data_IF_284426365368
#
_entry.id   IF_284426365368
#
_cell.length_a   1.000
_cell.length_b   1.000
_cell.length_c   1.000
_cell.angle_alpha   90.00
_cell.angle_beta   90.00
_cell.angle_gamma   90.00
#
_symmetry.space_group_name_H-M   'P 1'
#
loop_
_entity.id
_entity.type
_entity.pdbx_description
1 polymer ?
#
# COMPACT_ATOMS: atom_id res chain seq x y z
N UNK A 1 -63.01 65.34 0.91
CA UNK A 1 -61.97 65.15 2.50
C UNK A 1 -61.51 63.18 1.49
N UNK A 2 -60.15 63.45 1.45
CA UNK A 2 -59.85 62.51 0.66
C UNK A 2 -59.00 61.79 2.09
N UNK A 3 -59.12 60.56 2.22
CA UNK A 3 -58.52 59.41 2.42
C UNK A 3 -57.21 58.59 1.74
N UNK A 4 -56.06 58.75 1.65
CA UNK A 4 -54.55 58.04 1.46
C UNK A 4 -54.96 56.93 2.17
N UNK A 5 -54.91 55.31 1.60
CA UNK A 5 -54.67 54.19 2.30
C UNK A 5 -53.37 53.76 1.56
N UNK A 6 -52.19 54.31 1.80
CA UNK A 6 -50.75 53.64 1.86
C UNK A 6 -50.67 52.21 1.50
N UNK A 7 -50.90 51.58 0.97
CA UNK A 7 -50.42 50.11 0.77
C UNK A 7 -49.02 49.69 0.65
N UNK A 8 -48.40 49.37 2.25
CA UNK A 8 -47.23 49.12 2.65
C UNK A 8 -47.10 47.60 1.99
N UNK A 9 -46.50 47.68 0.70
CA UNK A 9 -45.52 46.34 -0.19
C UNK A 9 -44.71 45.85 1.33
N UNK A 10 -44.86 44.45 1.39
CA UNK A 10 -43.83 43.44 2.49
C UNK A 10 -43.26 42.90 1.56
N UNK A 11 -42.45 42.79 1.02
CA UNK A 11 -41.26 42.19 0.63
C UNK A 11 -40.89 41.34 1.20
N UNK A 12 -41.15 39.99 1.32
CA UNK A 12 -40.59 38.83 2.22
C UNK A 12 -39.36 38.04 1.10
N UNK A 13 -38.33 38.45 1.90
CA UNK A 13 -36.85 38.02 0.90
C UNK A 13 -37.12 36.50 1.27
N UNK A 14 -37.30 35.44 0.74
CA UNK A 14 -36.88 34.21 0.97
C UNK A 14 -35.73 33.81 0.52
N UNK A 15 -34.94 33.84 1.84
CA UNK A 15 -33.30 33.34 1.59
C UNK A 15 -33.32 32.10 1.73
N UNK A 16 -33.19 31.62 -0.09
CA UNK A 16 -33.00 30.28 -0.09
C UNK A 16 -31.16 30.10 0.61
N UNK A 17 -31.08 28.87 1.35
CA UNK A 17 -30.22 28.95 1.93
C UNK A 17 -29.68 27.56 1.15
N UNK A 18 -29.19 27.73 0.19
CA UNK A 18 -28.44 26.73 -0.40
C UNK A 18 -27.59 25.74 0.82
N UNK A 19 -27.81 25.70 1.55
CA UNK A 19 -26.79 24.54 2.43
C UNK A 19 -25.94 23.86 1.27
N UNK A 20 -24.93 24.33 0.74
CA UNK A 20 -23.48 23.89 0.13
C UNK A 20 -23.13 22.75 1.16
N UNK A 21 -23.82 21.51 1.25
CA UNK A 21 -23.04 20.65 1.53
C UNK A 21 -22.11 20.04 0.90
N UNK A 22 -21.02 20.72 0.85
CA UNK A 22 -19.63 20.72 0.37
C UNK A 22 -19.52 18.62 1.12
N UNK A 23 -19.81 18.07 0.31
CA UNK A 23 -19.12 16.48 0.33
C UNK A 23 -17.40 16.46 0.90
N UNK A 24 -17.19 16.85 1.86
CA UNK A 24 -15.78 17.22 2.33
C UNK A 24 -15.24 15.10 1.95
N UNK A 25 -14.66 15.31 1.16
CA UNK A 25 -14.02 14.04 0.80
C UNK A 25 -13.48 13.57 1.49
N UNK A 26 -13.08 12.51 2.47
CA UNK A 26 -12.78 12.17 3.50
C UNK A 26 -11.13 12.14 3.36
N UNK A 27 -10.58 13.14 3.81
CA UNK A 27 -9.49 13.68 3.98
C UNK A 27 -8.65 12.68 4.79
N UNK A 28 -8.09 11.55 3.46
CA UNK A 28 -7.04 10.82 3.90
C UNK A 28 -6.14 11.14 4.79
N UNK A 29 -5.87 10.50 6.11
CA UNK A 29 -4.82 10.97 7.20
C UNK A 29 -3.63 10.29 6.38
N UNK A 30 -2.47 10.36 6.32
CA UNK A 30 -1.06 10.11 6.32
C UNK A 30 -0.07 9.83 7.42
N UNK A 31 0.29 8.77 7.36
CA UNK A 31 1.64 8.01 8.31
C UNK A 31 3.04 7.81 7.81
N UNK A 32 3.92 8.16 8.56
CA UNK A 32 5.48 8.31 7.81
C UNK A 32 6.00 6.82 8.46
N UNK A 33 6.65 6.13 8.04
CA UNK A 33 7.45 4.86 8.48
C UNK A 33 8.94 5.34 8.19
N UNK A 34 10.00 5.37 8.64
CA UNK A 34 11.16 5.33 8.62
C UNK A 34 12.02 3.69 9.22
N UNK A 35 13.06 3.56 8.11
CA UNK A 35 14.04 2.47 8.54
C UNK A 35 14.67 3.13 9.54
N UNK A 36 15.55 2.05 10.32
CA UNK A 36 16.36 2.23 11.73
C UNK A 36 17.33 3.45 10.94
N UNK A 37 18.12 3.32 10.02
CA UNK A 37 19.43 4.33 9.62
C UNK A 37 18.78 5.96 8.37
N UNK A 38 17.67 5.90 8.69
CA UNK A 38 16.48 6.81 7.99
C UNK A 38 16.63 6.59 6.44
N UNK A 39 16.87 6.21 5.71
CA UNK A 39 17.03 5.91 4.46
C UNK A 39 16.20 5.52 3.59
N UNK A 40 15.47 4.41 4.23
CA UNK A 40 14.25 3.95 3.68
C UNK A 40 12.59 5.26 4.36
N UNK A 41 12.09 5.02 3.44
CA UNK A 41 10.88 6.35 4.21
C UNK A 41 9.54 5.36 3.26
N UNK A 42 8.55 5.12 4.12
CA UNK A 42 7.45 4.65 3.54
C UNK A 42 6.30 5.76 4.17
N UNK A 43 5.55 6.14 3.41
CA UNK A 43 4.15 7.09 3.14
C UNK A 43 3.47 5.82 3.36
N UNK A 44 2.30 5.95 4.11
CA UNK A 44 1.12 5.05 4.08
C UNK A 44 -0.06 6.36 4.17
N UNK A 45 -1.73 6.10 3.48
CA UNK A 45 -2.44 6.98 3.62
C UNK A 45 -3.39 6.16 3.51
N UNK A 46 -4.58 6.34 4.31
CA UNK A 46 -5.86 6.25 4.45
C UNK A 46 -6.88 7.08 3.48
N UNK A 47 -8.16 6.70 3.94
CA UNK A 47 -9.53 7.23 3.00
C UNK A 47 -9.70 6.05 2.06
N UNK A 48 -10.49 6.83 1.18
CA UNK A 48 -10.61 6.02 0.28
C UNK A 48 -10.09 4.13 -0.32
N UNK A 49 -9.08 4.59 -0.20
CA UNK A 49 -8.38 3.37 -0.56
C UNK A 49 -6.97 3.60 0.47
N UNK A 50 -6.85 2.42 1.37
CA UNK A 50 -5.56 2.21 1.78
C UNK A 50 -4.27 1.88 0.62
N UNK A 51 -3.37 2.74 1.16
CA UNK A 51 -2.53 2.96 -0.24
C UNK A 51 -1.42 3.41 0.80
N UNK A 52 0.11 2.54 0.18
CA UNK A 52 2.27 3.00 0.48
C UNK A 52 2.14 3.94 -1.08
N UNK A 53 3.59 4.11 -0.12
CA UNK A 53 4.88 4.89 -1.04
C UNK A 53 6.06 4.22 -0.21
N UNK A 54 7.40 4.02 -1.32
CA UNK A 54 8.18 3.54 -0.50
C UNK A 54 9.12 4.51 -1.24
N UNK A 55 10.37 5.27 -0.81
CA UNK A 55 11.16 6.19 -0.81
C UNK A 55 12.36 5.92 -0.40
N UNK A 56 13.54 5.80 -1.00
CA UNK A 56 14.86 5.23 -0.94
C UNK A 56 15.51 7.19 -0.62
N UNK A 57 15.99 7.45 0.45
CA UNK A 57 16.73 9.15 0.28
C UNK A 57 15.64 9.88 -0.26
N UNK A 58 16.07 10.20 -1.50
CA UNK A 58 15.24 11.64 -2.68
C UNK A 58 15.02 10.62 -3.64
N UNK A 59 14.46 9.41 -3.82
CA UNK A 59 14.03 8.82 -4.87
C UNK A 59 13.01 7.72 -4.78
N UNK A 60 12.49 7.95 -5.19
CA UNK A 60 10.81 7.34 -5.19
C UNK A 60 11.04 5.79 -5.82
N UNK A 61 11.11 4.62 -4.92
CA UNK A 61 11.30 3.38 -5.41
C UNK A 61 9.50 2.61 -5.59
N UNK A 62 8.72 2.98 -5.50
CA UNK A 62 7.66 2.78 -5.18
C UNK A 62 6.38 3.73 -5.03
N UNK A 63 5.69 4.08 -6.62
CA UNK A 63 5.02 5.29 -6.36
C UNK A 63 3.55 5.03 -5.31
N UNK A 64 2.62 5.78 -5.10
CA UNK A 64 1.16 5.30 -4.32
C UNK A 64 0.44 3.86 -5.29
N UNK A 65 0.61 2.88 -4.13
CA UNK A 65 0.23 1.73 -4.87
C UNK A 65 -0.80 1.27 -3.40
N UNK A 66 -1.87 0.50 -3.83
CA UNK A 66 -3.37 0.40 -3.04
C UNK A 66 -3.08 -0.89 -3.07
N UNK A 67 -3.53 -1.31 -1.31
CA UNK A 67 -3.61 -2.47 -0.71
C UNK A 67 -4.89 -3.13 -0.15
N UNK A 68 -5.31 -4.64 0.05
CA UNK A 68 -6.27 -4.24 0.80
C UNK A 68 -6.91 -5.93 0.45
N UNK A 69 -7.74 -6.33 0.94
CA UNK A 69 -8.48 -7.73 1.15
C UNK A 69 -9.53 -7.44 0.79
N UNK A 70 -9.81 -8.82 -0.02
CA UNK A 70 -11.51 -9.43 -0.54
C UNK A 70 -11.87 -10.13 0.49
N UNK A 71 -12.65 -10.21 1.41
CA UNK A 71 -13.40 -11.43 2.13
C UNK A 71 -14.50 -11.68 0.93
N UNK A 72 -14.88 -13.49 1.59
CA UNK A 72 -15.84 -14.37 0.56
C UNK A 72 -16.93 -13.99 1.03
N UNK A 73 -17.44 -12.67 2.06
CA UNK A 73 -18.79 -12.45 2.15
C UNK A 73 -18.36 -10.78 1.43
N UNK A 74 -17.73 -10.42 0.49
CA UNK A 74 -17.97 -9.18 -0.14
C UNK A 74 -17.29 -7.79 0.43
N UNK A 75 -17.26 -8.16 1.80
CA UNK A 75 -16.23 -7.07 2.33
C UNK A 75 -14.83 -7.20 2.01
N UNK A 76 -14.59 -5.76 1.77
CA UNK A 76 -12.91 -5.05 1.64
C UNK A 76 -13.07 -4.43 2.76
N UNK A 77 -11.26 -4.95 2.90
CA UNK A 77 -10.62 -4.63 3.72
C UNK A 77 -9.59 -3.24 2.84
N UNK A 78 -9.09 -2.20 3.51
CA UNK A 78 -8.36 -1.25 2.63
C UNK A 78 -9.40 -0.39 2.22
N UNK A 79 -10.63 -0.09 1.69
CA UNK A 79 -11.53 0.59 1.23
C UNK A 79 -12.04 1.42 2.32
N UNK A 80 -12.03 2.70 2.35
CA UNK A 80 -12.97 3.59 3.00
C UNK A 80 -12.07 3.01 4.50
N UNK A 81 -10.83 3.49 4.50
CA UNK A 81 -9.82 2.78 5.92
C UNK A 81 -10.43 3.73 6.81
N UNK A 82 -10.77 3.73 7.79
CA UNK A 82 -10.81 3.96 8.80
C UNK A 82 -9.87 3.39 10.18
N UNK A 83 -8.82 4.18 10.64
CA UNK A 83 -7.61 3.87 11.51
C UNK A 83 -8.41 4.51 12.87
N UNK A 84 -8.56 3.32 13.90
CA UNK A 84 -8.85 3.45 15.30
C UNK A 84 -7.41 3.69 16.36
N UNK A 85 -6.40 2.88 15.84
CA UNK A 85 -5.31 2.81 16.56
C UNK A 85 -4.55 2.91 16.32
N UNK A 86 -3.00 3.46 16.58
CA UNK A 86 -2.23 3.32 15.89
C UNK A 86 -0.91 2.98 17.41
N UNK A 87 0.43 2.25 17.22
CA UNK A 87 1.21 1.81 17.44
C UNK A 87 2.52 1.47 16.76
N UNK A 88 3.91 2.51 17.40
CA UNK A 88 4.72 2.04 17.08
C UNK A 88 6.14 1.57 17.89
N UNK A 89 6.82 0.48 17.30
CA UNK A 89 7.76 -0.09 18.02
C UNK A 89 9.25 0.13 16.99
N UNK A 90 9.87 0.35 17.98
CA UNK A 90 11.57 -0.17 17.35
C UNK A 90 11.80 -1.65 17.96
N UNK A 91 12.41 -2.58 16.68
CA UNK A 91 12.44 -4.10 16.71
C UNK A 91 14.06 -4.32 16.49
N UNK A 92 14.28 -4.86 17.01
CA UNK A 92 16.01 -5.59 17.17
C UNK A 92 15.69 -7.11 17.86
N UNK A 93 15.59 -8.08 17.06
CA UNK A 93 15.83 -9.56 17.06
C UNK A 93 16.55 -9.92 16.52
N UNK A 94 17.53 -11.35 17.45
CA UNK A 94 18.39 -11.84 16.95
C UNK A 94 17.45 -13.06 16.66
N UNK A 95 17.38 -13.66 15.08
CA UNK A 95 17.02 -14.63 14.48
C UNK A 95 18.38 -15.33 14.23
N UNK A 96 17.74 -16.74 15.09
CA UNK A 96 18.74 -18.13 14.34
C UNK A 96 17.61 -18.48 12.76
N UNK A 97 18.86 -18.74 12.12
CA UNK A 97 18.61 -19.21 10.81
C UNK A 97 18.96 -20.70 10.46
N UNK A 98 18.93 -22.46 10.46
CA UNK A 98 19.64 -23.05 10.95
C UNK A 98 19.72 -23.79 9.31
N UNK A 99 19.39 -23.10 8.17
CA UNK A 99 18.94 -23.43 6.91
C UNK A 99 19.60 -22.11 5.61
N UNK A 100 20.13 -20.84 6.29
CA UNK A 100 20.20 -19.97 5.72
C UNK A 100 22.17 -19.70 5.84
N UNK A 101 22.54 -18.99 4.70
CA UNK A 101 23.80 -18.69 4.97
C UNK A 101 24.38 -18.31 6.21
N UNK A 102 24.43 -17.53 6.95
CA UNK A 102 24.42 -16.88 8.33
C UNK A 102 23.48 -17.54 8.93
N UNK A 103 24.02 -18.67 10.00
CA UNK A 103 23.29 -18.99 11.53
C UNK A 103 22.44 -18.35 12.28
N UNK A 104 23.15 -16.83 12.42
CA UNK A 104 21.94 -16.09 13.50
C UNK A 104 22.24 -14.46 12.53
N UNK A 105 21.54 -14.12 12.57
CA UNK A 105 21.16 -12.47 12.31
C UNK A 105 20.73 -11.45 12.58
N UNK A 106 20.95 -10.21 12.81
CA UNK A 106 19.87 -9.30 13.45
C UNK A 106 19.06 -8.68 12.74
N UNK A 107 17.95 -9.30 12.99
CA UNK A 107 16.79 -8.38 12.44
C UNK A 107 15.79 -7.09 13.19
N UNK A 108 16.23 -5.82 12.67
CA UNK A 108 16.36 -4.69 13.28
C UNK A 108 15.21 -3.79 12.20
N UNK A 109 14.30 -3.26 13.09
CA UNK A 109 13.36 -2.28 12.02
C UNK A 109 12.60 -1.32 12.32
N UNK A 110 12.13 -0.57 11.73
CA UNK A 110 10.91 0.44 12.72
C UNK A 110 9.39 -0.27 12.39
N UNK A 111 8.58 -0.73 13.05
CA UNK A 111 7.24 -0.96 13.54
C UNK A 111 6.29 -0.13 13.34
N UNK A 112 5.07 0.07 12.25
CA UNK A 112 4.26 0.88 12.12
C UNK A 112 2.75 -0.20 12.50
N UNK A 113 1.68 -0.57 13.53
CA UNK A 113 0.60 -0.86 13.50
C UNK A 113 -0.71 -0.09 13.23
N UNK A 114 -1.41 -0.25 12.36
CA UNK A 114 -3.00 0.55 12.00
C UNK A 114 -4.32 -0.36 12.52
N UNK A 115 -4.31 -0.18 14.05
CA UNK A 115 -5.80 -1.00 13.51
C UNK A 115 -7.33 -0.01 12.75
N UNK A 116 -7.63 -0.64 12.16
CA UNK A 116 -8.76 -0.42 11.49
C UNK A 116 -9.90 -1.00 12.42
N UNK A 117 -11.16 -0.89 11.74
CA UNK A 117 -12.39 -1.05 12.05
C UNK A 117 -12.19 -2.06 11.82
N UNK A 118 -14.08 -2.67 12.25
CA UNK A 118 -13.78 -3.98 12.20
C UNK A 118 -13.11 -5.13 13.09
N UNK A 119 -12.05 -4.87 13.62
CA UNK A 119 -11.48 -6.10 13.98
C UNK A 119 -10.36 -6.26 13.20
N UNK A 120 -9.49 -5.36 12.01
CA UNK A 120 -8.61 -5.64 11.34
C UNK A 120 -7.62 -4.51 11.90
N UNK A 121 -6.64 -4.96 11.09
CA UNK A 121 -5.24 -4.25 10.95
C UNK A 121 -4.12 -4.12 9.95
N UNK A 122 -3.03 -3.61 9.78
CA UNK A 122 -1.93 -3.51 8.63
C UNK A 122 -1.00 -2.89 10.19
N UNK A 123 0.37 -3.83 9.72
CA UNK A 123 1.56 -3.61 10.24
C UNK A 123 2.45 -3.68 9.41
N UNK A 124 2.88 -2.20 9.02
CA UNK A 124 4.36 -2.31 8.09
C UNK A 124 5.62 -2.61 9.29
N UNK A 125 6.34 -2.71 8.31
CA UNK A 125 7.88 -2.89 9.13
C UNK A 125 8.73 -2.00 8.03
N UNK A 126 9.92 -1.35 8.49
CA UNK A 126 10.93 -0.32 7.83
C UNK A 126 12.51 -1.04 8.11
N UNK A 127 12.98 -2.17 7.49
CA UNK A 127 14.32 -2.11 7.38
C UNK A 127 15.47 -1.62 6.61
N UNK A 128 16.60 -1.50 6.93
CA UNK A 128 17.08 -0.40 6.07
C UNK A 128 17.87 -0.90 4.46
N UNK A 129 17.15 -2.59 4.92
CA UNK A 129 17.22 -3.22 3.44
C UNK A 129 15.75 -3.41 2.44
N UNK A 130 14.99 -3.21 2.83
CA UNK A 130 13.74 -3.57 2.70
C UNK A 130 12.16 -3.12 3.60
N UNK A 131 11.01 -3.33 3.32
CA UNK A 131 9.92 -2.99 3.72
C UNK A 131 9.03 -3.83 3.28
N UNK A 132 8.30 -4.42 4.40
CA UNK A 132 7.67 -5.80 4.66
C UNK A 132 6.26 -5.14 4.92
N UNK A 133 4.51 -5.20 5.33
CA UNK A 133 3.54 -5.13 5.51
C UNK A 133 2.83 -6.60 5.73
N UNK A 134 1.81 -6.74 6.39
CA UNK A 134 0.74 -7.97 6.52
C UNK A 134 -0.18 -7.37 7.19
N UNK A 135 -1.39 -8.03 6.72
CA UNK A 135 -2.45 -7.84 7.70
C UNK A 135 -2.98 -8.66 8.43
N UNK A 136 -3.77 -8.13 9.42
CA UNK A 136 -4.10 -9.18 10.40
C UNK A 136 -5.69 -8.87 10.96
N UNK A 137 -6.31 -9.39 11.29
CA UNK A 137 -7.27 -10.00 12.51
C UNK A 137 -7.56 -10.30 13.50
N UNK A 138 -8.73 -9.35 14.77
CA UNK A 138 -8.33 -9.84 16.07
C UNK A 138 -9.55 -10.43 16.56
N UNK A 139 -10.51 -10.47 15.10
CA UNK A 139 -11.68 -11.55 15.29
C UNK A 139 -11.63 -12.83 15.67
N UNK A 140 -12.21 -13.24 16.37
CA UNK A 140 -12.31 -14.78 17.06
C UNK A 140 -12.84 -15.58 16.21
N UNK A 141 -13.75 -14.89 15.27
CA UNK A 141 -14.54 -16.06 14.21
C UNK A 141 -13.33 -16.06 12.93
N UNK A 142 -13.65 -17.49 12.71
CA UNK A 142 -12.41 -17.67 10.88
C UNK A 142 -12.81 -16.38 10.21
N UNK A 143 -11.98 -15.78 9.31
CA UNK A 143 -11.94 -15.17 8.35
C UNK A 143 -11.69 -16.02 6.83
N UNK A 144 -12.67 -16.03 5.75
CA UNK A 144 -11.85 -16.37 4.79
C UNK A 144 -11.51 -15.35 3.31
N UNK A 145 -10.41 -15.30 3.01
CA UNK A 145 -10.00 -14.08 2.10
C UNK A 145 -9.96 -14.98 0.57
N UNK A 146 -11.01 -14.01 -0.29
CA UNK A 146 -11.28 -14.59 -1.65
C UNK A 146 -9.68 -13.49 -2.47
N UNK A 147 -9.93 -12.69 -1.80
CA UNK A 147 -8.75 -12.11 -3.21
C UNK A 147 -7.61 -10.87 -2.39
N UNK A 148 -6.49 -11.02 -2.85
CA UNK A 148 -5.58 -9.29 -2.17
C UNK A 148 -5.43 -8.53 -3.41
N UNK A 149 -5.61 -7.23 -3.03
CA UNK A 149 -5.27 -6.05 -3.50
C UNK A 149 -3.61 -5.72 -3.05
N UNK A 150 -2.61 -6.37 -4.16
CA UNK A 150 -1.51 -5.58 -3.87
C UNK A 150 -0.44 -5.18 -4.82
N UNK A 151 -1.13 -4.07 -4.97
CA UNK A 151 -0.41 -2.95 -6.16
C UNK A 151 1.23 -2.88 -6.20
N UNK A 152 2.18 -2.75 -6.91
CA UNK A 152 2.82 -2.69 -7.32
C UNK A 152 3.74 -1.14 -8.02
N UNK A 153 3.24 -0.09 -8.10
CA UNK A 153 3.43 0.82 -9.49
C UNK A 153 4.30 1.31 -8.64
N UNK A 154 5.16 1.47 -9.99
CA UNK A 154 6.68 2.03 -10.25
C UNK A 154 6.63 2.99 -11.40
N UNK A 155 7.14 4.64 -10.79
CA UNK A 155 7.39 5.73 -11.22
C UNK A 155 7.72 5.75 -13.07
N UNK A 156 8.49 4.65 -13.59
CA UNK A 156 9.48 4.31 -14.87
C UNK A 156 9.03 2.96 -15.07
N UNK A 157 9.24 2.75 -16.71
CA UNK A 157 9.35 1.75 -16.95
C UNK A 157 10.70 0.68 -16.85
N UNK A 158 10.83 0.34 -16.18
CA UNK A 158 11.98 -0.57 -15.54
C UNK A 158 12.18 -1.70 -16.20
N UNK A 159 13.68 -2.07 -16.36
CA UNK A 159 13.71 -3.80 -16.76
C UNK A 159 13.20 -4.67 -15.54
N UNK A 160 12.44 -5.57 -15.64
CA UNK A 160 12.36 -6.65 -14.93
C UNK A 160 12.49 -7.83 -15.17
N UNK A 161 12.77 -8.71 -14.13
CA UNK A 161 13.26 -10.29 -14.04
C UNK A 161 12.28 -11.19 -13.92
N UNK A 162 11.32 -11.68 -14.53
CA UNK A 162 10.48 -12.37 -14.35
C UNK A 162 10.13 -13.96 -14.80
N UNK A 163 10.65 -14.77 -13.54
CA UNK A 163 9.94 -16.48 -13.87
C UNK A 163 9.09 -17.03 -13.85
N UNK A 164 7.97 -16.57 -15.23
CA UNK A 164 7.46 -17.16 -15.94
C UNK A 164 6.64 -18.54 -15.42
N UNK A 165 5.28 -19.00 -14.96
CA UNK A 165 5.35 -20.53 -15.25
C UNK A 165 5.19 -20.65 -16.98
N UNK A 166 4.99 -22.11 -16.96
CA UNK A 166 5.39 -22.56 -18.44
C UNK A 166 3.85 -22.79 -18.38
N UNK A 167 3.47 -23.22 -17.87
CA UNK A 167 2.06 -24.01 -17.53
C UNK A 167 0.84 -23.43 -17.25
N UNK A 168 0.11 -22.46 -18.34
CA UNK A 168 -0.79 -21.88 -17.89
C UNK A 168 -2.18 -22.42 -17.11
N UNK A 169 -2.44 -23.66 -17.61
CA UNK A 169 -3.43 -24.59 -17.65
C UNK A 169 -3.67 -24.83 -15.74
N UNK A 170 -2.43 -25.06 -15.25
CA UNK A 170 -1.86 -25.60 -13.86
C UNK A 170 -0.51 -24.97 -13.44
N UNK A 171 -0.73 -23.29 -13.10
CA UNK A 171 0.90 -22.99 -12.67
C UNK A 171 1.42 -23.28 -11.67
N UNK A 172 0.63 -23.87 -10.43
CA UNK A 172 0.84 -24.42 -9.57
C UNK A 172 1.29 -25.69 -9.62
N UNK A 173 1.24 -26.38 -10.51
CA UNK A 173 2.02 -28.05 -10.35
C UNK A 173 2.94 -28.13 -10.90
N UNK A 174 3.89 -26.92 -10.76
CA UNK A 174 5.51 -27.04 -11.61
C UNK A 174 6.66 -26.87 -10.89
N UNK A 175 7.52 -27.13 -10.62
CA UNK A 175 8.52 -27.11 -10.27
C UNK A 175 8.72 -25.29 -10.48
N UNK A 176 9.95 -24.50 -9.40
CA UNK A 176 9.97 -23.24 -9.30
C UNK A 176 11.60 -23.41 -9.72
N UNK A 177 11.73 -23.63 -11.50
CA UNK A 177 12.99 -23.37 -11.97
C UNK A 177 12.26 -23.33 -13.43
N UNK A 178 12.64 -21.83 -14.13
CA UNK A 178 12.38 -21.13 -15.47
C UNK A 178 13.65 -20.71 -15.67
N UNK A 179 13.40 -20.30 -16.46
CA UNK A 179 14.47 -19.20 -17.43
C UNK A 179 13.66 -17.76 -17.17
N UNK A 180 14.53 -16.83 -16.60
CA UNK A 180 13.95 -15.50 -16.65
C UNK A 180 13.65 -14.36 -17.82
N UNK A 181 12.20 -14.72 -18.04
CA UNK A 181 12.36 -13.39 -19.24
C UNK A 181 12.55 -11.88 -18.84
N UNK A 182 13.29 -11.09 -19.49
CA UNK A 182 13.84 -9.99 -19.36
C UNK A 182 13.13 -8.63 -19.89
N UNK A 183 11.99 -8.70 -19.93
CA UNK A 183 10.90 -7.28 -19.89
C UNK A 183 10.62 -5.89 -19.40
N UNK A 184 10.75 -4.95 -20.32
CA UNK A 184 9.97 -3.53 -19.49
C UNK A 184 8.77 -4.10 -18.55
N UNK A 185 8.65 -3.29 -17.29
CA UNK A 185 7.34 -3.62 -16.65
C UNK A 185 5.94 -2.93 -18.07
N UNK A 186 5.70 -2.37 -18.49
CA UNK A 186 4.77 -2.11 -19.26
C UNK A 186 4.39 -3.24 -20.27
N UNK A 187 5.68 -3.65 -20.33
CA UNK A 187 5.60 -5.40 -21.62
C UNK A 187 5.37 -7.15 -21.05
N UNK A 188 5.38 -6.65 -19.80
CA UNK A 188 4.26 -7.37 -18.70
C UNK A 188 3.60 -8.49 -19.19
N UNK A 189 3.11 -9.62 -18.99
CA UNK A 189 1.90 -10.62 -19.34
C UNK A 189 0.89 -10.88 -18.25
N UNK A 190 -0.31 -10.94 -18.17
CA UNK A 190 -0.94 -11.09 -17.07
C UNK A 190 -0.37 -12.72 -17.15
N UNK A 191 0.51 -13.75 -16.48
CA UNK A 191 0.61 -14.70 -16.07
C UNK A 191 1.35 -15.13 -14.72
N UNK A 192 1.13 -15.93 -13.93
CA UNK A 192 1.74 -16.41 -12.65
C UNK A 192 3.00 -16.46 -12.99
N UNK A 193 3.53 -15.74 -11.97
CA UNK A 193 5.59 -15.89 -12.08
C UNK A 193 5.52 -16.10 -10.52
N UNK A 194 7.04 -17.12 -10.68
CA UNK A 194 7.31 -17.18 -9.04
C UNK A 194 7.97 -16.18 -8.76
N UNK A 195 8.48 -16.27 -7.20
CA UNK A 195 9.25 -15.23 -6.42
C UNK A 195 10.50 -15.44 -6.15
N UNK A 196 11.58 -14.25 -6.38
CA UNK A 196 11.32 -13.22 -6.10
C UNK A 196 11.55 -12.71 -7.49
N UNK A 197 10.46 -11.57 -7.79
CA UNK A 197 10.62 -10.80 -8.81
C UNK A 197 11.84 -9.71 -8.83
N UNK A 198 12.37 -9.17 -9.54
CA UNK A 198 14.04 -8.62 -9.72
C UNK A 198 13.52 -7.72 -10.37
N UNK A 199 13.60 -6.07 -10.25
CA UNK A 199 13.18 -4.94 -10.93
C UNK A 199 14.73 -4.25 -10.75
N UNK A 200 15.16 -3.54 -12.05
CA UNK A 200 16.13 -2.95 -11.69
C UNK A 200 15.97 -1.33 -11.95
N UNK A 201 15.83 -0.79 -10.88
CA UNK A 201 15.66 0.72 -10.59
C UNK A 201 16.83 1.48 -11.32
N UNK A 202 17.80 1.06 -11.19
CA UNK A 202 19.16 1.60 -11.62
C UNK A 202 19.90 0.92 -12.53
N UNK A 203 20.32 1.71 -13.62
CA UNK A 203 21.43 0.83 -14.21
C UNK A 203 22.57 0.39 -13.58
N UNK A 204 22.92 -0.86 -13.34
CA UNK A 204 24.00 -1.20 -12.30
C UNK A 204 25.37 -0.82 -13.28
N UNK A 205 26.35 -0.05 -12.66
CA UNK A 205 27.44 0.10 -13.71
C UNK A 205 27.95 -0.70 -13.85
N UNK A 206 28.55 -1.08 -15.30
CA UNK A 206 28.74 -2.38 -15.70
C UNK A 206 30.12 -2.16 -14.65
N UNK A 207 31.31 -3.75 -14.50
CA UNK A 207 32.76 -3.47 -14.03
C UNK A 207 33.50 -2.56 -15.14
N UNK A 208 33.07 -2.46 -16.52
CA UNK A 208 33.48 -1.69 -17.40
C UNK A 208 33.66 -0.37 -16.85
N UNK A 209 32.11 0.43 -16.36
CA UNK A 209 32.56 1.88 -15.89
C UNK A 209 33.16 2.10 -14.45
N UNK A 210 34.04 0.87 -14.08
CA UNK A 210 34.66 1.46 -12.76
C UNK A 210 36.13 1.73 -12.85
N UNK A 211 36.63 1.35 -14.48
CA UNK A 211 37.83 1.17 -14.59
C UNK A 211 38.65 3.24 -15.26
#
# INVERSE_FOLDING_TARGET
MKNNLSFKLVIISLFLYCGNNSLEAASGKKYALTSPDGKLKVEISTGDKLSYQIMHEKDTILSLSNIGLILADGTEIGNNSQVTGIKRKKIRDNVESPFYRFKEFVAACNELDLKLIDGFGVTFRAYNDGVAYRFYTTRTAGVTVKDEIAEFNFNQDYTAYLPYTTNDKKPMAMAFQNIYDVTPLSKTQPKVAFLPITCLLYPSPSPRDLS
#
